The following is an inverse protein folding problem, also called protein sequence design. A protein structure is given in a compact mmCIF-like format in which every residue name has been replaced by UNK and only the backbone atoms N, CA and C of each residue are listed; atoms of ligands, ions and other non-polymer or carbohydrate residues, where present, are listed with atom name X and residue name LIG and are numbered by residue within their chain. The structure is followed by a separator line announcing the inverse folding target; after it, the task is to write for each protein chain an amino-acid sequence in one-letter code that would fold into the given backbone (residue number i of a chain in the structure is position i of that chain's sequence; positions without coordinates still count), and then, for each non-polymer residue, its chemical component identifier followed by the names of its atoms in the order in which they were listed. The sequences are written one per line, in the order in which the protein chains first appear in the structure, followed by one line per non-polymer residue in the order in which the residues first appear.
data_IF_065938090315
#
_entry.id   IF_065938090315
#
_cell.length_a   1.000
_cell.length_b   1.000
_cell.length_c   1.000
_cell.angle_alpha   90.00
_cell.angle_beta   90.00
_cell.angle_gamma   90.00
#
_symmetry.space_group_name_H-M   'P 1'
#
loop_
_entity.id
_entity.type
_entity.pdbx_description
1 polymer ?
#
# COMPACT_ATOMS: atom_id res chain seq x y z
N UNK A 1 -13.91 20.62 -4.04
CA UNK A 1 -14.23 19.99 -2.99
C UNK A 1 -15.25 18.96 -3.47
N UNK A 2 -15.30 18.06 -3.87
CA UNK A 2 -16.17 17.11 -5.00
C UNK A 2 -17.17 16.40 -3.70
N UNK A 3 -18.75 16.89 -3.90
CA UNK A 3 -19.56 16.35 -3.15
C UNK A 3 -19.70 14.85 -3.07
N UNK A 4 -19.11 14.14 -2.18
CA UNK A 4 -19.22 12.24 -2.41
C UNK A 4 -20.26 11.83 -2.38
N UNK A 5 -21.39 12.47 -1.63
CA UNK A 5 -22.62 12.36 -1.72
C UNK A 5 -23.76 12.07 -3.42
N UNK A 6 -23.54 13.04 -4.42
CA UNK A 6 -24.20 12.92 -5.23
C UNK A 6 -23.77 12.49 -6.25
N UNK A 7 -22.08 12.11 -6.04
CA UNK A 7 -21.24 10.62 -7.01
C UNK A 7 -22.10 9.43 -6.57
N UNK A 8 -22.27 9.12 -5.29
CA UNK A 8 -22.65 7.65 -5.00
C UNK A 8 -24.14 7.37 -5.53
N UNK A 9 -25.20 8.25 -5.67
CA UNK A 9 -26.47 8.49 -5.99
C UNK A 9 -26.33 8.12 -7.24
N UNK A 10 -25.70 8.94 -7.71
CA UNK A 10 -25.25 8.41 -9.55
C UNK A 10 -24.68 6.82 -9.64
N UNK A 11 -23.78 6.43 -9.43
CA UNK A 11 -23.23 5.15 -8.79
C UNK A 11 -24.25 3.80 -8.58
N UNK A 12 -25.26 3.92 -7.45
CA UNK A 12 -26.58 3.26 -7.47
C UNK A 12 -27.10 3.47 -8.56
N UNK A 13 -27.62 4.42 -9.16
CA UNK A 13 -28.42 4.39 -10.48
C UNK A 13 -27.74 3.89 -11.96
N UNK A 14 -27.14 4.08 -12.10
CA UNK A 14 -26.24 3.13 -13.22
C UNK A 14 -26.07 1.75 -12.93
N UNK A 15 -25.44 1.38 -11.68
CA UNK A 15 -25.55 -0.13 -11.29
C UNK A 15 -26.88 -0.82 -11.07
N UNK A 16 -28.25 0.21 -10.91
CA UNK A 16 -29.39 -0.70 -11.14
C UNK A 16 -29.74 -0.57 -12.71
N UNK A 17 -29.38 0.65 -13.50
CA UNK A 17 -29.83 0.02 -15.17
C UNK A 17 -28.80 -0.84 -15.91
N UNK A 18 -27.36 -1.38 -14.94
CA UNK A 18 -26.40 -2.07 -15.84
C UNK A 18 -27.24 -3.57 -15.28
N UNK A 19 -28.00 -3.51 -14.36
CA UNK A 19 -28.40 -5.13 -13.60
C UNK A 19 -29.81 -4.94 -14.70
N UNK A 20 -30.81 -3.72 -14.93
CA UNK A 20 -31.80 -4.02 -15.68
C UNK A 20 -32.15 -4.35 -16.96
N UNK A 21 -31.03 -3.46 -17.83
CA UNK A 21 -30.99 -3.20 -19.20
C UNK A 21 -29.68 -3.69 -20.03
N UNK A 22 -28.76 -4.34 -19.16
CA UNK A 22 -27.14 -5.16 -19.93
C UNK A 22 -26.36 -4.75 -20.53
N UNK A 23 -27.22 -2.86 -20.83
CA UNK A 23 -25.73 -1.79 -21.51
C UNK A 23 -25.16 -1.55 -20.34
N UNK A 24 -23.83 -1.40 -20.43
CA UNK A 24 -22.87 -0.86 -19.62
C UNK A 24 -22.70 0.66 -20.17
N UNK A 25 -23.17 2.13 -19.71
CA UNK A 25 -23.19 2.99 -19.86
C UNK A 25 -21.36 3.30 -19.86
N UNK A 26 -21.23 4.00 -20.78
CA UNK A 26 -19.52 4.47 -21.35
C UNK A 26 -19.31 5.65 -19.51
N UNK A 27 -20.25 6.12 -18.89
CA UNK A 27 -20.01 6.41 -17.79
C UNK A 27 -20.11 5.88 -16.43
N UNK A 28 -20.19 4.74 -16.50
CA UNK A 28 -19.91 3.87 -15.38
C UNK A 28 -18.80 3.27 -15.16
N UNK A 29 -18.17 3.15 -16.68
CA UNK A 29 -16.64 2.61 -17.04
C UNK A 29 -15.96 3.99 -16.68
N UNK A 30 -16.18 4.85 -17.15
CA UNK A 30 -15.04 6.25 -16.67
C UNK A 30 -15.28 6.34 -15.25
N UNK A 31 -16.89 6.41 -14.42
CA UNK A 31 -16.79 7.16 -13.31
C UNK A 31 -15.91 5.17 -12.30
N UNK A 32 -15.86 4.40 -13.04
CA UNK A 32 -14.70 3.31 -12.20
C UNK A 32 -13.38 4.18 -12.03
N UNK A 33 -13.15 4.05 -13.74
CA UNK A 33 -11.65 4.63 -13.70
C UNK A 33 -11.13 5.81 -13.42
N UNK A 34 -12.37 6.89 -13.01
CA UNK A 34 -12.46 8.00 -12.02
C UNK A 34 -11.87 7.55 -10.59
N UNK A 35 -12.77 6.76 -10.24
CA UNK A 35 -12.57 6.36 -8.56
C UNK A 35 -10.97 5.63 -8.37
N UNK A 36 -10.62 4.73 -9.37
CA UNK A 36 -9.77 3.98 -9.59
C UNK A 36 -8.30 5.25 -9.38
N UNK A 37 -8.18 6.26 -10.20
CA UNK A 37 -7.91 7.46 -10.46
C UNK A 37 -7.58 8.20 -9.26
N UNK A 38 -8.79 8.61 -8.89
CA UNK A 38 -9.15 9.48 -7.09
C UNK A 38 -8.30 8.57 -6.23
N UNK A 39 -8.60 7.73 -6.16
CA UNK A 39 -7.68 6.27 -5.09
C UNK A 39 -6.31 6.14 -5.26
N UNK A 40 -5.76 6.42 -6.72
CA UNK A 40 -4.33 6.63 -6.71
C UNK A 40 -3.55 7.48 -6.40
N UNK A 41 -4.17 8.59 -6.75
CA UNK A 41 -3.73 9.86 -6.69
C UNK A 41 -3.91 10.67 -5.47
N UNK A 42 -4.79 10.58 -4.62
CA UNK A 42 -4.99 10.50 -3.35
C UNK A 42 -3.96 10.37 -2.39
N UNK A 43 -3.34 9.01 -2.61
CA UNK A 43 -1.79 8.37 -2.28
C UNK A 43 -0.47 8.89 -2.75
N UNK A 44 -0.77 10.01 -3.74
CA UNK A 44 0.20 9.87 -4.94
C UNK A 44 0.36 11.81 -4.87
N UNK A 45 -0.42 12.26 -4.26
CA UNK A 45 -0.06 13.89 -3.87
C UNK A 45 0.40 14.33 -2.87
N UNK A 46 -0.29 13.37 -1.66
CA UNK A 46 0.30 13.66 -0.49
C UNK A 46 1.54 13.11 -0.18
N UNK A 47 2.50 12.25 -0.95
CA UNK A 47 3.90 11.88 -1.59
C UNK A 47 4.90 12.63 -1.43
N UNK A 48 4.93 13.29 -2.65
CA UNK A 48 5.62 13.84 -3.45
C UNK A 48 6.47 15.57 -3.36
N UNK A 49 4.82 16.11 -3.19
CA UNK A 49 5.71 17.86 -3.17
C UNK A 49 6.16 18.43 -1.76
N UNK A 50 6.19 17.63 -0.67
CA UNK A 50 6.63 18.25 0.69
C UNK A 50 7.48 17.66 1.21
N UNK A 51 8.74 16.44 0.29
CA UNK A 51 9.28 15.95 1.45
C UNK A 51 10.86 15.83 1.31
N UNK A 52 11.39 17.02 1.11
CA UNK A 52 12.55 16.94 0.64
C UNK A 52 13.46 18.33 1.60
N UNK A 53 13.07 19.14 1.82
CA UNK A 53 13.23 20.68 1.89
C UNK A 53 12.67 20.71 3.51
N UNK A 54 11.52 20.14 3.62
CA UNK A 54 10.92 20.46 4.90
C UNK A 54 12.07 19.50 6.12
N UNK A 55 11.88 18.30 5.97
CA UNK A 55 12.97 17.46 6.25
C UNK A 55 14.34 18.01 6.85
N UNK A 56 14.90 18.70 6.39
CA UNK A 56 16.03 19.54 6.57
C UNK A 56 15.90 20.24 7.72
N UNK A 57 14.62 21.25 7.04
CA UNK A 57 14.11 22.68 8.16
C UNK A 57 13.95 21.92 9.31
N UNK A 58 13.22 20.43 9.32
CA UNK A 58 12.58 20.43 10.97
C UNK A 58 13.75 19.57 11.76
N UNK A 59 14.98 18.74 11.11
CA UNK A 59 15.97 18.12 11.90
C UNK A 59 16.39 20.10 12.24
N UNK A 60 16.56 21.00 11.58
CA UNK A 60 17.44 22.07 11.95
C UNK A 60 17.33 22.68 13.06
N UNK A 61 15.21 22.96 12.72
CA UNK A 61 14.81 23.76 14.16
C UNK A 61 14.87 22.75 14.90
N UNK A 62 14.97 21.50 15.18
CA UNK A 62 14.36 20.44 16.56
C UNK A 62 16.20 20.45 17.15
N UNK A 63 16.95 20.80 16.24
CA UNK A 63 18.69 21.22 17.32
C UNK A 63 18.64 22.29 17.56
N UNK A 64 18.23 23.06 16.78
CA UNK A 64 18.35 24.55 17.31
C UNK A 64 17.30 24.99 19.14
N UNK A 65 16.15 23.89 18.58
CA UNK A 65 15.49 24.05 19.97
C UNK A 65 16.20 23.17 21.16
N UNK A 66 16.70 22.18 21.06
CA UNK A 66 17.85 21.61 21.70
C UNK A 66 18.77 22.17 22.22
N UNK A 67 19.68 22.80 21.45
CA UNK A 67 20.30 23.29 22.23
C UNK A 67 20.42 24.86 23.19
N UNK A 68 19.09 25.24 22.67
CA UNK A 68 18.64 26.38 23.87
C UNK A 68 17.81 25.94 25.02
N UNK A 69 17.69 24.40 25.07
CA UNK A 69 16.71 24.53 26.35
C UNK A 69 17.71 24.23 27.66
N UNK A 70 17.41 24.62 28.59
CA UNK A 70 18.27 24.11 29.78
C UNK A 70 17.96 22.84 30.62
N UNK A 71 16.44 22.74 30.88
CA UNK A 71 16.12 21.18 30.95
C UNK A 71 16.96 19.91 30.56
N UNK A 72 17.21 18.71 30.84
CA UNK A 72 18.41 17.97 30.70
C UNK A 72 17.08 16.56 30.17
N UNK A 73 15.94 16.53 30.85
CA UNK A 73 14.76 15.79 30.57
C UNK A 73 14.43 16.49 29.12
N UNK A 74 14.04 17.43 28.85
CA UNK A 74 13.61 17.87 27.47
C UNK A 74 14.63 17.89 26.84
N UNK A 75 15.94 17.61 26.63
CA UNK A 75 16.51 17.81 25.65
C UNK A 75 16.96 16.27 25.84
N UNK A 76 17.26 15.23 26.10
CA UNK A 76 16.62 13.60 26.18
C UNK A 76 15.30 13.34 25.10
N UNK A 77 14.28 14.04 25.58
CA UNK A 77 13.12 13.69 24.99
C UNK A 77 13.50 14.37 23.34
N UNK A 78 14.14 15.14 23.38
CA UNK A 78 14.29 16.26 21.71
C UNK A 78 15.17 15.13 21.15
N UNK A 79 16.35 14.70 21.72
CA UNK A 79 17.16 13.57 21.17
C UNK A 79 16.75 12.75 20.36
N UNK A 80 15.38 11.92 21.69
CA UNK A 80 14.96 10.35 21.22
C UNK A 80 14.02 11.13 19.49
N UNK A 81 12.96 12.11 19.64
CA UNK A 81 12.66 12.43 18.59
C UNK A 81 13.47 12.97 17.38
N UNK A 82 14.72 13.14 17.48
CA UNK A 82 15.17 13.41 16.47
C UNK A 82 15.82 12.50 15.99
N UNK A 83 16.42 10.97 16.88
CA UNK A 83 16.72 9.97 16.44
C UNK A 83 15.48 9.07 15.57
N UNK A 84 14.44 8.55 15.94
CA UNK A 84 13.28 8.49 15.54
C UNK A 84 13.33 9.44 14.07
N UNK A 85 13.41 10.29 13.75
CA UNK A 85 12.77 11.43 12.67
C UNK A 85 14.05 10.69 11.76
N UNK A 86 15.55 10.86 11.85
CA UNK A 86 16.12 10.53 11.31
C UNK A 86 16.27 9.00 10.61
N UNK A 87 16.17 7.86 11.76
CA UNK A 87 15.73 6.85 11.38
C UNK A 87 14.36 6.40 10.32
N UNK A 88 13.58 7.25 10.45
CA UNK A 88 12.35 7.17 9.33
C UNK A 88 12.77 7.86 8.26
N UNK A 89 13.32 8.71 8.43
CA UNK A 89 13.83 9.22 6.93
C UNK A 89 15.04 8.29 6.41
N UNK A 90 15.80 7.87 6.70
CA UNK A 90 17.11 6.55 6.44
C UNK A 90 16.10 5.37 6.09
N UNK A 91 15.56 4.46 6.76
CA UNK A 91 14.84 3.17 6.88
C UNK A 91 13.53 3.75 6.06
N UNK A 92 12.65 4.76 6.32
CA UNK A 92 10.87 4.35 5.95
C UNK A 92 10.46 3.95 7.16
N UNK A 93 11.08 3.55 8.23
CA UNK A 93 10.17 3.02 9.18
C UNK A 93 9.87 4.14 10.24
N UNK A 94 8.34 4.02 10.71
CA UNK A 94 8.47 4.42 12.10
C UNK A 94 8.62 3.89 13.05
N UNK A 95 9.13 3.66 14.15
CA UNK A 95 9.03 2.92 15.49
C UNK A 95 9.93 3.16 16.31
N UNK A 96 9.60 2.82 17.94
CA UNK A 96 10.22 3.28 19.33
C UNK A 96 11.03 3.06 18.99
N UNK A 97 12.34 3.64 20.08
CA UNK A 97 13.45 3.59 20.57
C UNK A 97 13.98 1.47 20.31
N UNK A 98 13.07 0.88 21.19
CA UNK A 98 14.03 -0.18 21.48
C UNK A 98 13.44 -0.76 19.84
N UNK A 99 12.70 -1.31 19.35
CA UNK A 99 12.20 -2.05 18.08
C UNK A 99 13.45 -1.09 16.88
N UNK A 100 13.43 0.17 16.86
CA UNK A 100 14.85 0.33 16.20
C UNK A 100 16.01 -0.05 16.43
N UNK A 101 16.35 -0.09 17.77
CA UNK A 101 17.42 -0.73 17.95
C UNK A 101 17.87 -2.47 17.22
N UNK A 102 16.87 -2.79 18.00
CA UNK A 102 16.78 -4.36 17.45
C UNK A 102 16.45 -4.31 15.82
N UNK A 103 16.03 -3.68 15.01
CA UNK A 103 15.89 -3.62 13.36
C UNK A 103 17.15 -3.76 12.96
N UNK A 104 17.85 -2.44 13.66
CA UNK A 104 19.41 -2.10 13.32
C UNK A 104 20.43 -3.41 13.78
N UNK A 105 20.42 -3.45 14.79
CA UNK A 105 21.36 -5.07 15.22
C UNK A 105 20.70 -5.91 14.10
N UNK A 106 19.91 -6.22 14.55
CA UNK A 106 19.49 -7.78 13.61
C UNK A 106 19.87 -7.60 11.41
N UNK A 107 19.25 -6.04 10.79
CA UNK A 107 19.94 -5.56 9.82
C UNK A 107 21.01 -5.97 9.80
N UNK A 108 22.02 -5.49 10.06
CA UNK A 108 23.38 -5.78 10.58
C UNK A 108 24.22 -6.52 10.91
N UNK A 109 23.18 -7.96 11.63
CA UNK A 109 24.32 -9.58 12.07
C UNK A 109 23.71 -10.28 10.96
N UNK A 110 22.72 -9.67 10.30
CA UNK A 110 22.36 -11.06 9.04
C UNK A 110 22.40 -10.82 7.95
N UNK A 111 22.64 -9.57 7.45
CA UNK A 111 22.82 -8.78 6.54
C UNK A 111 21.16 -8.76 5.64
N UNK A 112 20.42 -8.15 6.46
CA UNK A 112 18.73 -8.06 5.93
C UNK A 112 18.47 -6.87 5.34
N UNK A 113 18.18 -6.84 4.15
CA UNK A 113 17.59 -5.52 3.43
C UNK A 113 16.23 -5.13 4.48
N UNK A 114 16.49 -3.82 5.01
CA UNK A 114 15.69 -2.63 5.76
C UNK A 114 13.81 -2.69 5.06
N UNK A 115 14.03 -2.87 3.65
CA UNK A 115 12.82 -2.77 3.17
C UNK A 115 11.68 -4.33 4.18
N UNK A 116 12.63 -5.47 3.99
CA UNK A 116 11.49 -6.60 5.21
C UNK A 116 11.01 -5.92 5.88
N UNK A 117 11.87 -5.22 6.83
CA UNK A 117 11.76 -5.09 7.85
C UNK A 117 10.49 -3.82 8.12
N UNK A 118 10.32 -3.01 7.06
CA UNK A 118 9.51 -1.95 6.61
C UNK A 118 8.23 -2.81 6.38
N UNK A 119 8.63 -4.09 5.60
CA UNK A 119 7.02 -4.58 5.22
C UNK A 119 6.48 -5.41 6.13
N UNK A 120 7.32 -5.80 7.11
CA UNK A 120 6.46 -6.62 8.08
C UNK A 120 6.25 -5.85 9.30
N UNK A 121 6.48 -4.78 9.21
CA UNK A 121 6.13 -4.33 10.37
C UNK A 121 4.70 -4.42 11.07
N UNK A 122 3.31 -4.70 10.69
CA UNK A 122 2.14 -4.85 11.17
C UNK A 122 2.45 -6.16 11.67
N UNK A 123 3.48 -7.20 12.06
CA UNK A 123 3.79 -8.74 12.19
C UNK A 123 4.60 -8.34 13.32
N UNK A 124 5.24 -6.72 13.82
CA UNK A 124 6.40 -7.16 14.87
C UNK A 124 5.36 -6.72 15.83
N UNK A 125 5.56 -7.80 17.29
CA UNK A 125 4.64 -7.97 18.63
C UNK A 125 6.28 -7.56 19.57
N UNK A 126 6.44 -6.38 20.43
CA UNK A 126 7.30 -6.39 21.13
C UNK A 126 7.41 -6.96 22.25
N UNK A 127 7.85 -8.04 23.19
CA UNK A 127 7.39 -8.60 24.13
C UNK A 127 8.75 -8.42 25.48
N UNK A 128 8.46 -9.14 26.48
CA UNK A 128 10.35 -8.97 27.24
C UNK A 128 10.62 -9.81 26.53
N UNK A 129 10.84 -10.81 26.12
CA UNK A 129 12.39 -11.49 25.39
C UNK A 129 12.92 -10.82 24.38
N UNK A 130 12.16 -9.84 23.76
CA UNK A 130 12.23 -9.07 22.59
C UNK A 130 11.29 -8.83 21.51
N UNK A 131 11.92 -9.24 19.55
CA UNK A 131 10.98 -8.84 19.09
C UNK A 131 10.72 -10.10 18.82
N UNK A 132 9.53 -10.49 18.61
CA UNK A 132 8.51 -11.49 18.26
C UNK A 132 7.79 -11.60 16.89
N UNK A 133 7.76 -12.26 15.94
CA UNK A 133 6.57 -11.77 14.53
C UNK A 133 5.21 -12.91 14.94
N UNK A 134 4.40 -12.41 14.77
CA UNK A 134 2.72 -13.22 15.20
C UNK A 134 2.31 -12.74 13.32
N UNK A 135 2.31 -14.28 13.19
CA UNK A 135 1.31 -14.42 12.24
C UNK A 135 -0.27 -15.19 11.89
N UNK A 136 -0.99 -14.47 11.89
CA UNK A 136 -2.45 -15.35 12.54
C UNK A 136 -2.69 -16.14 11.42
N UNK A 137 -3.65 -16.89 11.46
CA UNK A 137 -4.48 -18.33 10.53
C UNK A 137 -5.09 -16.92 9.55
N UNK A 138 -5.89 -15.86 10.06
CA UNK A 138 -6.32 -15.44 8.98
C UNK A 138 -5.47 -14.53 7.87
N UNK A 139 -4.17 -14.08 8.51
CA UNK A 139 -3.41 -13.94 7.12
C UNK A 139 -2.94 -14.61 6.33
N UNK A 140 -2.74 -16.31 7.03
CA UNK A 140 -2.40 -16.98 5.86
C UNK A 140 -3.44 -17.98 4.67
N UNK A 141 -4.72 -17.37 5.36
CA UNK A 141 -6.23 -17.43 4.37
C UNK A 141 -6.13 -16.17 3.57
N UNK A 142 -5.81 -14.74 3.98
CA UNK A 142 -5.82 -13.52 3.05
C UNK A 142 -4.88 -13.61 2.01
N UNK A 143 -3.39 -14.78 2.04
CA UNK A 143 -2.86 -14.77 1.42
C UNK A 143 -3.17 -15.83 0.32
N UNK A 144 -3.71 -16.86 0.31
CA UNK A 144 -4.70 -17.83 -0.37
C UNK A 144 -5.94 -17.43 -1.19
N UNK A 145 -7.02 -16.29 -0.35
CA UNK A 145 -8.02 -15.83 -0.51
C UNK A 145 -7.09 -14.78 -2.11
N UNK A 146 -6.19 -13.95 -1.62
CA UNK A 146 -5.77 -13.17 -2.96
C UNK A 146 -4.84 -13.58 -4.06
N UNK A 147 -4.35 -14.72 -4.02
CA UNK A 147 -4.17 -15.72 -4.73
C UNK A 147 -5.26 -16.09 -5.50
N UNK A 148 -6.62 -16.86 -5.39
CA UNK A 148 -7.50 -17.50 -5.86
C UNK A 148 -8.29 -16.07 -6.71
N UNK A 149 -8.12 -15.13 -6.15
CA UNK A 149 -9.33 -13.86 -6.31
C UNK A 149 -8.37 -13.19 -7.62
N UNK A 150 -6.76 -13.21 -7.83
CA UNK A 150 -6.02 -12.72 -8.82
C UNK A 150 -5.79 -13.69 -10.03
N UNK A 151 -6.32 -14.88 -9.50
CA UNK A 151 -6.27 -16.21 -10.69
C UNK A 151 -7.43 -15.53 -11.47
N UNK A 152 -9.03 -15.45 -10.60
CA UNK A 152 -10.67 -15.20 -11.18
C UNK A 152 -9.87 -13.94 -12.27
N UNK A 153 -9.56 -12.93 -11.48
CA UNK A 153 -9.26 -11.98 -12.43
C UNK A 153 -8.50 -11.88 -13.47
N UNK A 154 -7.26 -12.87 -13.86
CA UNK A 154 -6.92 -12.97 -14.83
C UNK A 154 -8.03 -13.69 -15.99
N UNK A 155 -8.34 -14.22 -15.22
CA UNK A 155 -9.37 -14.96 -15.95
C UNK A 155 -10.81 -14.33 -16.89
N UNK A 156 -11.42 -13.77 -16.12
CA UNK A 156 -11.62 -12.84 -16.71
C UNK A 156 -11.21 -11.79 -18.00
N UNK A 157 -9.55 -11.57 -17.90
CA UNK A 157 -8.79 -10.93 -18.89
C UNK A 157 -8.99 -11.94 -20.03
N UNK A 158 -8.64 -12.86 -20.03
CA UNK A 158 -8.97 -14.11 -20.70
C UNK A 158 -10.22 -14.69 -21.33
N UNK A 159 -10.94 -14.51 -20.62
CA UNK A 159 -12.52 -14.79 -21.18
C UNK A 159 -12.86 -13.49 -22.47
N UNK A 160 -12.34 -12.15 -21.66
CA UNK A 160 -12.92 -10.70 -22.16
C UNK A 160 -11.46 -10.99 -23.94
N UNK A 161 -10.63 -10.93 -23.70
CA UNK A 161 -9.66 -11.59 -24.95
C UNK A 161 -10.58 -12.12 -26.14
N UNK A 162 -10.77 -13.65 -25.39
CA UNK A 162 -11.75 -14.52 -26.40
C UNK A 162 -12.91 -14.39 -27.20
N UNK A 163 -13.84 -13.60 -26.51
CA UNK A 163 -14.85 -12.50 -26.66
C UNK A 163 -14.30 -12.02 -27.98
N UNK A 164 -13.22 -10.87 -27.83
CA UNK A 164 -12.67 -9.91 -28.85
C UNK A 164 -12.10 -10.59 -29.92
N UNK A 165 -11.70 -11.70 -29.99
CA UNK A 165 -11.17 -12.66 -30.85
C UNK A 165 -12.58 -13.23 -31.72
N UNK A 166 -13.41 -13.98 -31.08
CA UNK A 166 -14.53 -15.06 -31.73
C UNK A 166 -15.65 -13.69 -32.52
N UNK A 167 -15.17 -12.26 -31.87
CA UNK A 167 -16.55 -11.67 -32.67
C UNK A 167 -15.97 -10.63 -34.06
N UNK A 168 -16.95 -11.30 -35.23
CA UNK A 168 -16.77 -11.14 -36.28
C UNK A 168 -16.70 -9.39 -36.94
N UNK A 169 -17.79 -8.63 -36.15
CA UNK A 169 -18.44 -7.56 -36.71
C UNK A 169 -17.71 -6.45 -34.86
N UNK A 170 -16.57 -6.39 -34.44
CA UNK A 170 -16.34 -5.70 -33.54
C UNK A 170 -16.37 -3.61 -34.08
N UNK A 171 -17.00 -3.06 -33.26
CA UNK A 171 -16.34 -1.62 -33.65
C UNK A 171 -15.43 -1.06 -32.81
N UNK A 172 -14.71 -0.49 -33.29
CA UNK A 172 -13.59 0.17 -32.58
C UNK A 172 -13.49 0.99 -30.99
N UNK A 173 -14.81 1.46 -30.91
CA UNK A 173 -15.40 1.82 -29.47
C UNK A 173 -15.36 0.70 -28.81
N UNK A 174 -16.35 -0.48 -29.12
CA UNK A 174 -16.16 -2.25 -28.52
C UNK A 174 -14.67 -2.78 -28.08
N UNK A 175 -13.60 -2.60 -29.09
CA UNK A 175 -12.22 -2.91 -28.73
C UNK A 175 -11.47 -2.18 -28.20
N UNK A 176 -11.28 -0.67 -28.04
CA UNK A 176 -10.71 -0.06 -27.06
C UNK A 176 -11.71 0.12 -25.61
N UNK A 177 -12.70 -0.83 -25.15
CA UNK A 177 -13.35 -0.65 -23.71
C UNK A 177 -12.95 -2.56 -23.32
N UNK A 178 -13.28 -3.22 -24.17
CA UNK A 178 -12.21 -4.13 -24.07
C UNK A 178 -11.27 -4.60 -23.66
N UNK A 179 -10.13 -3.84 -23.98
CA UNK A 179 -8.55 -3.84 -24.33
C UNK A 179 -8.52 -3.03 -22.95
N UNK A 180 -8.99 -1.63 -22.56
CA UNK A 180 -9.06 -0.85 -21.29
C UNK A 180 -9.28 -1.68 -19.89
N UNK A 181 -10.76 -2.51 -20.07
CA UNK A 181 -11.01 -3.41 -18.87
C UNK A 181 -10.11 -4.52 -18.60
N UNK A 182 -9.86 -5.15 -19.89
CA UNK A 182 -8.26 -6.15 -19.51
C UNK A 182 -7.08 -5.49 -19.11
N UNK A 183 -6.77 -4.46 -19.36
CA UNK A 183 -5.67 -4.11 -18.61
C UNK A 183 -5.91 -3.63 -17.27
N UNK A 184 -7.22 -2.93 -17.24
CA UNK A 184 -7.46 -2.50 -15.39
C UNK A 184 -7.50 -3.72 -14.53
N UNK A 185 -8.22 -4.75 -15.25
CA UNK A 185 -8.51 -6.34 -14.52
C UNK A 185 -6.67 -6.85 -14.15
N UNK A 186 -6.07 -6.65 -15.08
CA UNK A 186 -4.48 -7.34 -15.31
C UNK A 186 -3.33 -6.42 -14.08
N UNK A 187 -3.76 -5.18 -14.04
CA UNK A 187 -2.92 -4.19 -13.08
C UNK A 187 -3.73 -4.54 -11.66
N UNK A 188 -5.54 -4.67 -11.43
CA UNK A 188 -6.13 -4.89 -9.93
C UNK A 188 -5.42 -6.32 -9.63
N UNK A 189 -5.23 -7.52 -10.56
CA UNK A 189 -4.95 -8.74 -10.11
C UNK A 189 -3.29 -8.99 -9.51
N UNK A 190 -2.58 -7.70 -10.30
CA UNK A 190 -0.98 -7.71 -9.90
C UNK A 190 -1.26 -7.05 -8.53
N UNK A 191 -2.00 -6.12 -8.26
CA UNK A 191 -2.19 -5.11 -7.45
C UNK A 191 -2.33 -6.29 -6.22
N UNK A 192 -3.39 -7.15 -6.10
CA UNK A 192 -3.99 -8.13 -4.82
C UNK A 192 -2.96 -9.00 -4.67
N UNK A 193 -1.85 -9.53 -5.57
CA UNK A 193 -0.35 -10.18 -5.38
C UNK A 193 0.48 -9.24 -4.54
N UNK A 194 0.77 -8.21 -5.01
CA UNK A 194 1.53 -7.21 -4.35
C UNK A 194 1.15 -7.20 -2.12
N UNK A 195 -0.33 -7.16 -2.21
CA UNK A 195 -0.88 -7.45 -1.03
C UNK A 195 -0.01 -8.25 0.12
N UNK A 196 0.15 -9.43 -0.48
CA UNK A 196 1.38 -10.60 -0.15
C UNK A 196 2.84 -10.48 0.63
N UNK A 197 2.78 -9.68 -0.17
CA UNK A 197 4.52 -8.80 0.24
C UNK A 197 4.71 -8.94 2.05
N UNK A 198 3.78 -7.97 2.70
CA UNK A 198 3.97 -7.73 3.88
C UNK A 198 4.14 -9.34 4.49
N UNK A 199 3.10 -9.96 4.13
CA UNK A 199 3.57 -11.59 5.11
C UNK A 199 4.66 -11.80 4.58
N UNK A 200 4.83 -12.02 3.33
CA UNK A 200 6.34 -12.73 2.86
C UNK A 200 7.43 -12.19 3.33
N UNK A 201 7.57 -11.03 3.77
CA UNK A 201 8.54 -10.67 4.30
C UNK A 201 8.52 -10.90 5.91
N UNK A 202 7.49 -10.84 6.41
CA UNK A 202 7.05 -11.37 8.10
C UNK A 202 8.03 -13.35 7.84
N UNK A 203 7.37 -13.82 6.90
CA UNK A 203 7.44 -15.22 6.89
C UNK A 203 9.60 -15.26 6.72
N UNK A 204 9.90 -14.73 5.96
CA UNK A 204 11.12 -14.56 5.53
C UNK A 204 12.32 -14.14 6.55
N UNK A 205 11.58 -12.78 7.22
CA UNK A 205 12.06 -12.33 8.68
C UNK A 205 11.83 -13.58 9.70
N UNK A 206 10.97 -13.96 9.83
CA UNK A 206 11.01 -15.05 10.82
C UNK A 206 11.95 -16.57 10.90
N UNK A 207 12.06 -16.71 9.36
CA UNK A 207 12.76 -17.69 9.27
C UNK A 207 14.54 -17.35 9.15
N UNK A 208 14.71 -16.31 9.00
CA UNK A 208 16.46 -15.97 9.05
C UNK A 208 16.72 -15.50 10.28
N UNK A 209 15.40 -14.86 11.60
CA UNK A 209 16.34 -14.68 12.48
C UNK A 209 15.41 -15.50 13.61
N UNK A 210 15.30 -16.56 13.46
CA UNK A 210 14.58 -17.57 14.59
C UNK A 210 13.37 -16.91 15.22
N UNK A 211 12.25 -15.96 14.57
CA UNK A 211 11.67 -15.29 15.54
C UNK A 211 10.25 -15.62 15.55
#
# INVERSE_FOLDING_TARGET
MLDTGKFRDLLENEIINFITNNEISIGFIIAIIIFIIIQFFQKFEYIHRHYANREYTKINNLLNIKENLSNIYLKELTQEVIDEYVFRVCTTISANKKLREIILVKHKENDIELFHFKRASRFFKLTDEGLKIEISKLDIFGKYFNYAFSIVLFLLVLYILILISLSENITLQKYLISLFLSCSFSIGALYILTQNFPLKSAIYLKEKLNL
#
